data_IF_617670983515
#
_entry.id   IF_617670983515
#
_cell.length_a   1.000
_cell.length_b   1.000
_cell.length_c   1.000
_cell.angle_alpha   90.00
_cell.angle_beta   90.00
_cell.angle_gamma   90.00
#
_symmetry.space_group_name_H-M   'P 1'
#
loop_
_entity.id
_entity.type
_entity.pdbx_description
1 polymer ?
#
# COMPACT_ATOMS: atom_id res chain seq x y z
N UNK A 1 12.19 -11.28 5.49
CA UNK A 1 11.13 -11.80 5.10
C UNK A 1 10.58 -11.60 3.37
N UNK A 2 10.23 -13.09 2.69
CA UNK A 2 10.25 -13.11 0.77
C UNK A 2 8.87 -12.13 0.91
N UNK A 3 9.33 -11.38 -0.11
CA UNK A 3 8.21 -10.15 -0.98
C UNK A 3 7.74 -10.75 -2.19
N UNK A 4 6.95 -11.37 -2.06
CA UNK A 4 6.09 -11.81 -3.58
C UNK A 4 5.45 -10.84 -4.35
N UNK A 5 5.83 -10.68 -5.79
CA UNK A 5 5.71 -9.56 -6.85
C UNK A 5 5.80 -10.06 -7.63
N UNK A 6 4.42 -9.67 -8.99
CA UNK A 6 4.62 -9.64 -10.17
C UNK A 6 5.06 -8.82 -11.25
N UNK A 7 6.14 -9.25 -12.10
CA UNK A 7 6.25 -8.45 -13.30
C UNK A 7 5.46 -7.71 -14.38
N UNK A 8 5.51 -6.25 -14.16
CA UNK A 8 4.00 -5.42 -14.42
C UNK A 8 4.13 -5.75 -16.32
N UNK A 9 5.63 -6.38 -16.92
CA UNK A 9 5.68 -6.72 -18.50
C UNK A 9 4.77 -7.95 -18.60
N UNK A 10 5.18 -8.95 -18.23
CA UNK A 10 5.33 -10.23 -18.44
C UNK A 10 4.30 -11.11 -17.42
N UNK A 11 4.05 -10.50 -16.08
CA UNK A 11 2.55 -11.06 -15.16
C UNK A 11 3.89 -12.73 -14.14
N UNK A 12 5.08 -12.07 -14.63
CA UNK A 12 5.83 -13.54 -14.05
C UNK A 12 5.58 -13.02 -12.61
N UNK A 13 5.49 -14.03 -11.76
CA UNK A 13 5.92 -14.33 -9.94
C UNK A 13 6.89 -14.62 -9.77
N UNK A 14 7.66 -13.31 -9.04
CA UNK A 14 9.12 -13.56 -8.43
C UNK A 14 8.69 -13.45 -6.70
N UNK A 15 9.29 -14.02 -6.08
CA UNK A 15 9.90 -13.78 -4.67
C UNK A 15 11.30 -13.55 -4.27
N UNK A 16 11.24 -12.33 -4.03
CA UNK A 16 13.08 -11.78 -3.67
C UNK A 16 13.17 -11.43 -2.06
N UNK A 17 14.10 -11.06 -1.34
CA UNK A 17 13.88 -11.15 -0.19
C UNK A 17 13.71 -9.31 0.27
N UNK A 18 13.54 -9.29 1.89
CA UNK A 18 13.59 -7.47 1.53
C UNK A 18 14.48 -6.38 2.03
N UNK A 19 15.68 -7.48 2.04
CA UNK A 19 16.68 -6.74 1.79
C UNK A 19 17.11 -6.17 0.19
N UNK A 20 16.47 -6.97 -0.23
CA UNK A 20 16.51 -6.53 -1.88
C UNK A 20 14.97 -5.32 -2.25
N UNK A 21 14.31 -4.90 -1.01
CA UNK A 21 13.47 -4.40 -1.57
C UNK A 21 13.89 -2.67 -1.85
N UNK A 22 13.30 -2.06 -3.01
CA UNK A 22 13.91 -0.64 -3.71
C UNK A 22 14.66 -0.73 -3.94
N UNK A 23 15.49 -1.71 -4.02
CA UNK A 23 16.30 -1.87 -5.66
C UNK A 23 16.33 -2.46 -6.65
N UNK A 24 16.85 -1.74 -7.49
CA UNK A 24 16.55 -1.82 -9.25
C UNK A 24 17.00 -3.51 -9.22
N UNK A 25 16.21 -4.48 -10.19
CA UNK A 25 16.14 -5.56 -10.59
C UNK A 25 16.18 -5.56 -12.08
N UNK A 26 15.92 -6.64 -12.84
CA UNK A 26 16.05 -7.28 -13.93
C UNK A 26 15.13 -8.20 -13.89
N UNK A 27 14.08 -8.42 -14.71
CA UNK A 27 13.32 -9.63 -15.23
C UNK A 27 13.89 -10.80 -16.21
N UNK A 28 14.08 -11.68 -15.23
CA UNK A 28 15.10 -12.71 -16.03
C UNK A 28 14.15 -13.72 -16.91
N UNK A 29 12.92 -13.30 -17.21
CA UNK A 29 12.19 -13.95 -18.19
C UNK A 29 11.85 -13.03 -19.65
N UNK A 30 11.68 -11.60 -19.34
CA UNK A 30 11.32 -10.36 -20.53
C UNK A 30 12.21 -9.52 -20.62
N UNK A 31 13.41 -9.58 -19.59
CA UNK A 31 14.19 -8.76 -19.86
C UNK A 31 13.90 -7.21 -19.11
N UNK A 32 12.96 -6.67 -18.61
CA UNK A 32 12.44 -5.41 -18.39
C UNK A 32 12.89 -5.08 -17.13
N UNK A 33 13.24 -3.79 -17.07
CA UNK A 33 14.14 -3.54 -15.68
C UNK A 33 12.88 -2.99 -14.82
N UNK A 34 13.13 -3.10 -13.37
CA UNK A 34 11.60 -3.32 -12.77
C UNK A 34 12.44 -2.50 -11.09
N UNK A 35 11.49 -1.76 -10.30
CA UNK A 35 11.84 -1.39 -9.15
C UNK A 35 11.11 -2.86 -8.12
N UNK A 36 12.41 -3.37 -6.91
CA UNK A 36 11.62 -3.87 -6.19
C UNK A 36 10.77 -3.40 -5.14
N UNK A 37 8.86 -3.30 -5.17
CA UNK A 37 8.54 -2.79 -4.18
C UNK A 37 8.72 -3.35 -2.78
N UNK A 38 9.27 -1.76 -2.25
CA UNK A 38 9.26 -2.06 -0.60
C UNK A 38 7.91 -2.37 -0.01
N UNK A 39 7.54 -3.01 0.71
CA UNK A 39 6.14 -3.63 1.57
C UNK A 39 6.22 -1.99 2.56
N UNK A 40 5.74 -1.24 2.28
CA UNK A 40 5.45 -0.25 3.37
C UNK A 40 4.48 -0.71 4.49
N UNK A 41 5.79 -0.96 5.55
CA UNK A 41 4.71 -1.00 6.97
C UNK A 41 3.65 -0.36 6.35
N UNK A 42 2.55 -0.96 6.71
CA UNK A 42 1.17 -0.44 6.66
C UNK A 42 1.12 0.77 7.76
N UNK A 43 1.40 2.23 6.84
CA UNK A 43 1.15 3.49 7.98
C UNK A 43 0.32 2.58 8.75
N UNK A 44 -0.23 2.33 9.89
CA UNK A 44 -0.93 2.51 10.97
C UNK A 44 -1.33 3.95 10.60
N UNK A 45 -2.75 3.90 9.42
CA UNK A 45 -3.46 5.48 9.72
C UNK A 45 -3.77 5.71 11.16
N UNK A 46 -3.70 6.41 11.79
CA UNK A 46 -3.84 6.40 13.58
C UNK A 46 -5.54 6.88 12.96
N UNK A 47 -6.13 6.21 13.53
CA UNK A 47 -7.63 5.91 13.48
C UNK A 47 -8.23 7.46 13.91
N UNK A 48 -8.44 8.46 12.84
CA UNK A 48 -8.76 9.83 13.72
C UNK A 48 -10.35 9.05 12.61
N UNK A 49 -10.80 8.64 13.65
CA UNK A 49 -12.29 8.63 14.00
C UNK A 49 -12.51 9.57 14.57
N UNK A 50 -11.84 10.31 15.34
CA UNK A 50 -12.35 11.39 16.54
C UNK A 50 -12.05 13.22 15.47
N UNK A 51 -12.99 13.21 14.46
CA UNK A 51 -13.14 14.16 14.37
C UNK A 51 -13.93 14.27 13.08
N UNK A 52 -15.33 14.05 13.64
CA UNK A 52 -16.44 14.72 13.19
C UNK A 52 -17.77 14.57 14.42
N UNK A 53 -18.09 15.04 15.12
CA UNK A 53 -18.94 15.12 15.28
C UNK A 53 -19.91 16.75 16.22
N UNK A 54 -20.10 17.31 14.80
CA UNK A 54 -21.15 18.74 15.26
C UNK A 54 -22.15 17.86 16.12
N UNK A 55 -22.79 18.15 17.02
CA UNK A 55 -23.97 18.31 17.69
C UNK A 55 -25.04 18.68 17.62
N UNK A 56 -24.78 19.49 16.65
CA UNK A 56 -25.81 20.11 16.12
C UNK A 56 -26.99 19.63 16.04
N UNK A 57 -28.09 19.64 17.69
CA UNK A 57 -29.37 19.45 18.20
C UNK A 57 -30.11 20.64 17.69
N UNK A 58 -30.36 20.81 16.70
CA UNK A 58 -31.39 21.53 16.53
C UNK A 58 -32.88 20.92 17.33
N UNK A 59 -32.86 21.26 18.28
CA UNK A 59 -33.75 21.48 19.02
C UNK A 59 -34.49 23.07 19.16
N UNK A 60 -35.88 23.16 18.55
CA UNK A 60 -36.85 22.27 18.47
C UNK A 60 -38.40 23.02 17.59
N UNK A 61 -39.19 22.70 16.92
CA UNK A 61 -40.13 23.68 16.26
C UNK A 61 -41.08 23.40 17.17
N UNK A 62 -41.57 24.57 18.07
CA UNK A 62 -42.50 25.22 18.95
C UNK A 62 -43.92 25.09 17.88
N UNK A 63 -44.89 24.15 18.19
CA UNK A 63 -45.97 23.76 17.01
C UNK A 63 -47.17 24.65 18.58
#
# INVERSE_FOLDING_TARGET
>A
MPIPFACERCGKCYRVEDSAAGKRGTCKQCGHAFTIPTPLEPVEIPSTSDVIRPVAKCGGLHA
#
